data_IF_468025091880
#
_entry.id   IF_468025091880
#
_cell.length_a   1.000
_cell.length_b   1.000
_cell.length_c   1.000
_cell.angle_alpha   90.00
_cell.angle_beta   90.00
_cell.angle_gamma   90.00
#
_symmetry.space_group_name_H-M   'P 1'
#
loop_
_entity.id
_entity.type
_entity.pdbx_description
1 polymer ?
#
# COMPACT_ATOMS: atom_id res chain seq x y z
N UNK A 1 33.43 35.67 -17.42
CA UNK A 1 32.43 35.54 -16.75
C UNK A 1 30.99 34.47 -17.11
N UNK A 2 31.30 33.68 -17.50
CA UNK A 2 30.63 32.62 -18.34
C UNK A 2 30.43 31.36 -17.86
N UNK A 3 30.80 30.93 -16.23
CA UNK A 3 31.02 29.91 -15.85
C UNK A 3 29.63 29.33 -14.89
N UNK A 4 28.63 30.17 -14.36
CA UNK A 4 27.50 30.49 -13.63
C UNK A 4 26.52 30.10 -14.47
N UNK A 5 26.29 30.07 -15.52
CA UNK A 5 24.96 30.00 -16.06
C UNK A 5 24.77 28.47 -16.82
N UNK A 6 25.59 28.07 -16.78
CA UNK A 6 25.70 26.24 -17.08
C UNK A 6 25.31 25.66 -15.69
N UNK A 7 25.37 25.69 -14.48
CA UNK A 7 25.26 25.31 -13.34
C UNK A 7 23.94 25.20 -13.23
N UNK A 8 23.27 26.15 -13.48
CA UNK A 8 21.82 26.20 -12.61
C UNK A 8 21.03 25.77 -13.56
N UNK A 9 21.22 25.41 -15.03
CA UNK A 9 20.07 24.93 -16.01
C UNK A 9 19.87 23.34 -15.47
N UNK A 10 21.38 22.52 -15.18
CA UNK A 10 21.42 21.16 -14.60
C UNK A 10 20.64 20.64 -13.56
N UNK A 11 20.86 21.48 -12.50
CA UNK A 11 19.66 21.52 -10.90
C UNK A 11 18.40 21.75 -11.34
N UNK A 12 17.71 22.61 -11.73
CA UNK A 12 16.88 23.08 -12.39
C UNK A 12 15.49 22.03 -12.96
N UNK A 13 16.02 21.01 -13.77
CA UNK A 13 15.77 20.47 -14.51
C UNK A 13 15.08 18.96 -14.01
N UNK A 14 16.43 18.55 -12.56
CA UNK A 14 16.02 17.38 -11.77
C UNK A 14 15.12 17.85 -11.04
N UNK A 15 15.04 18.74 -9.72
CA UNK A 15 13.61 19.38 -9.65
C UNK A 15 12.16 19.13 -10.23
N UNK A 16 12.44 19.28 -11.22
CA UNK A 16 10.88 19.76 -11.77
C UNK A 16 10.73 18.23 -12.18
N UNK A 17 11.17 17.52 -12.53
CA UNK A 17 10.78 15.98 -12.97
C UNK A 17 10.89 15.61 -11.81
N UNK A 18 11.21 15.42 -10.36
CA UNK A 18 10.87 14.71 -9.33
C UNK A 18 9.68 15.68 -8.95
N UNK A 19 9.29 16.89 -9.15
CA UNK A 19 7.94 17.65 -8.30
C UNK A 19 6.62 16.86 -9.14
N UNK A 20 6.99 16.64 -10.55
CA UNK A 20 6.08 16.06 -11.36
C UNK A 20 5.94 14.54 -11.33
N UNK A 21 6.91 13.84 -11.52
CA UNK A 21 7.10 12.44 -10.48
C UNK A 21 5.53 12.26 -9.08
N UNK A 22 6.42 13.40 -8.46
CA UNK A 22 5.90 13.40 -7.32
C UNK A 22 4.06 13.64 -7.32
N UNK A 23 4.02 14.72 -8.45
CA UNK A 23 2.46 14.63 -8.49
C UNK A 23 1.77 13.55 -9.01
N UNK A 24 1.95 12.84 -9.73
CA UNK A 24 1.66 11.48 -10.60
C UNK A 24 1.58 10.58 -9.22
N UNK A 25 2.27 10.28 -8.32
CA UNK A 25 2.61 9.64 -7.12
C UNK A 25 0.79 10.20 -6.74
N UNK A 26 0.83 11.46 -6.13
CA UNK A 26 -0.06 12.01 -5.32
C UNK A 26 -1.71 11.32 -5.78
N UNK A 27 -1.92 11.76 -7.38
CA UNK A 27 -3.18 11.27 -8.35
C UNK A 27 -4.00 9.79 -8.40
N UNK A 28 -1.92 9.04 -8.78
CA UNK A 28 -2.38 7.83 -8.52
C UNK A 28 -2.67 7.23 -6.69
N UNK A 29 -2.22 7.96 -5.71
CA UNK A 29 -2.76 7.52 -4.48
C UNK A 29 -4.12 7.72 -3.83
N UNK A 30 -4.51 9.16 -4.69
CA UNK A 30 -6.13 9.45 -5.32
C UNK A 30 -7.00 8.63 -5.72
N UNK A 31 -6.91 8.45 -6.46
CA UNK A 31 -7.23 7.24 -7.33
C UNK A 31 -7.34 5.80 -6.84
N UNK A 32 -6.26 5.33 -5.83
CA UNK A 32 -6.23 3.80 -5.02
C UNK A 32 -7.19 4.09 -3.70
N UNK A 33 -7.65 4.92 -3.38
CA UNK A 33 -7.89 5.75 -1.87
C UNK A 33 -9.32 5.77 -2.44
N UNK A 34 -10.02 6.45 -3.71
CA UNK A 34 -11.31 6.41 -3.68
C UNK A 34 -12.22 4.80 -4.36
N UNK A 35 -10.65 4.41 -5.42
CA UNK A 35 -11.07 2.72 -4.93
C UNK A 35 -11.89 2.21 -3.71
N UNK A 36 -10.71 2.18 -2.85
CA UNK A 36 -11.36 1.21 -1.67
C UNK A 36 -12.11 1.99 -0.86
N UNK A 37 -12.54 2.98 -1.22
CA UNK A 37 -13.65 3.41 -0.39
C UNK A 37 -14.48 3.24 -0.80
N UNK A 38 -14.83 3.04 -2.43
CA UNK A 38 -16.35 2.26 -3.06
C UNK A 38 -16.25 1.17 -2.44
N UNK A 39 -15.29 0.41 -2.62
CA UNK A 39 -15.13 -0.93 -2.47
C UNK A 39 -15.65 -0.93 -0.66
N UNK A 40 -14.93 -0.50 0.19
CA UNK A 40 -15.41 -0.53 1.91
C UNK A 40 -16.74 0.47 1.88
N UNK A 41 -17.71 1.16 1.32
CA UNK A 41 -19.03 1.55 0.70
C UNK A 41 -19.76 0.14 1.03
N UNK A 42 -19.25 -0.37 -0.04
CA UNK A 42 -20.17 -1.69 -0.89
C UNK A 42 -20.19 -2.59 0.80
N UNK A 43 -18.78 -2.83 0.72
CA UNK A 43 -19.07 -4.16 2.40
C UNK A 43 -19.82 -3.35 3.47
N UNK A 44 -19.82 -2.33 3.49
CA UNK A 44 -20.73 -1.79 5.01
C UNK A 44 -21.91 -1.89 4.80
N UNK A 45 -22.72 -1.39 3.28
CA UNK A 45 -23.99 -1.39 2.46
C UNK A 45 -24.24 -3.27 2.66
N UNK A 46 -23.27 -4.28 2.56
CA UNK A 46 -23.81 -5.49 2.44
C UNK A 46 -23.62 -6.16 3.74
N UNK A 47 -23.31 -5.36 4.68
CA UNK A 47 -23.17 -5.66 6.25
C UNK A 47 -24.92 -5.69 6.76
N UNK A 48 -25.75 -4.92 5.69
CA UNK A 48 -27.31 -4.92 6.33
C UNK A 48 -27.89 -6.04 5.78
N UNK A 49 -27.08 -6.79 4.82
CA UNK A 49 -28.07 -8.02 4.67
C UNK A 49 -28.46 -9.22 5.35
N UNK A 50 -29.17 -10.11 5.53
CA UNK A 50 -29.49 -11.17 6.24
C UNK A 50 -28.72 -12.47 6.35
N UNK A 51 -28.54 -12.99 5.17
CA UNK A 51 -27.25 -13.33 5.02
C UNK A 51 -25.79 -13.04 5.64
N UNK A 52 -25.71 -11.82 5.92
CA UNK A 52 -24.37 -11.68 6.13
C UNK A 52 -23.58 -12.49 7.57
N UNK A 53 -22.62 -13.21 7.51
CA UNK A 53 -22.02 -13.29 8.83
C UNK A 53 -20.71 -12.03 8.99
N UNK A 54 -19.84 -12.14 10.36
CA UNK A 54 -19.06 -11.58 10.24
C UNK A 54 -17.67 -12.38 10.18
N UNK A 55 -16.93 -12.19 10.10
CA UNK A 55 -15.71 -12.95 9.93
C UNK A 55 -14.72 -13.10 11.20
N UNK A 56 -14.86 -14.14 11.74
CA UNK A 56 -14.62 -14.23 13.95
C UNK A 56 -13.85 -15.37 13.63
N UNK A 57 -12.87 -15.29 12.73
CA UNK A 57 -11.60 -15.61 12.57
C UNK A 57 -9.93 -15.26 12.11
N UNK A 58 -9.60 -14.49 12.80
CA UNK A 58 -8.52 -13.68 12.54
C UNK A 58 -7.29 -14.99 12.62
N UNK A 59 -6.59 -15.12 11.16
CA UNK A 59 -5.37 -16.19 10.77
C UNK A 59 -4.24 -15.44 11.39
N UNK A 60 -3.52 -16.23 12.32
CA UNK A 60 -1.95 -15.48 12.62
C UNK A 60 -1.38 -15.03 11.69
N UNK A 61 -1.54 -15.79 10.79
CA UNK A 61 -0.50 -15.38 9.30
C UNK A 61 -1.43 -14.03 8.95
N UNK A 62 -1.86 -13.60 9.20
CA UNK A 62 -2.18 -12.47 8.66
C UNK A 62 -1.31 -11.16 9.59
N UNK A 63 -1.21 -11.45 11.03
CA UNK A 63 -0.73 -10.43 12.05
C UNK A 63 1.11 -10.93 11.69
N UNK A 64 1.28 -11.89 10.77
CA UNK A 64 2.49 -11.68 10.16
C UNK A 64 2.92 -11.16 9.03
N UNK A 65 2.16 -11.08 7.63
CA UNK A 65 1.74 -10.42 7.02
C UNK A 65 1.86 -8.76 7.19
N UNK A 66 0.96 -8.74 8.34
CA UNK A 66 1.02 -7.36 8.76
C UNK A 66 2.98 -6.12 9.26
N UNK A 67 3.20 -7.53 10.10
CA UNK A 67 4.53 -7.47 10.63
C UNK A 67 5.44 -7.18 9.52
N UNK A 68 5.23 -7.99 8.65
CA UNK A 68 6.18 -8.13 7.37
C UNK A 68 6.13 -6.40 6.51
N UNK A 69 4.90 -6.18 6.45
CA UNK A 69 4.75 -5.07 5.71
C UNK A 69 4.75 -3.92 6.45
N UNK A 70 5.45 -3.61 8.22
CA UNK A 70 5.89 -2.75 8.72
C UNK A 70 7.49 -2.47 8.36
N UNK A 71 8.14 -4.03 8.76
CA UNK A 71 9.45 -4.10 8.41
C UNK A 71 9.23 -3.54 7.08
N UNK A 72 8.94 -3.98 5.90
CA UNK A 72 9.37 -3.27 4.35
C UNK A 72 9.45 -1.50 4.49
N UNK A 73 8.24 -1.24 5.40
CA UNK A 73 8.82 -0.13 5.38
C UNK A 73 9.78 0.74 6.43
N UNK A 74 10.12 0.17 7.21
CA UNK A 74 11.48 0.72 8.32
C UNK A 74 12.64 0.41 7.15
N UNK A 75 12.32 -0.41 6.67
CA UNK A 75 13.59 -0.79 5.40
C UNK A 75 13.53 0.14 4.35
N UNK A 76 12.39 0.51 4.02
CA UNK A 76 12.60 2.28 2.95
C UNK A 76 13.03 3.23 3.51
N UNK A 77 12.42 3.23 4.74
CA UNK A 77 12.69 4.22 5.20
C UNK A 77 14.52 4.73 5.86
N UNK A 78 14.84 3.24 6.32
CA UNK A 78 16.38 3.64 5.97
C UNK A 78 16.97 3.89 4.78
N UNK A 79 16.42 3.15 4.07
CA UNK A 79 16.45 3.28 2.30
C UNK A 79 16.93 4.78 1.90
N UNK A 80 15.42 5.52 2.30
CA UNK A 80 15.48 6.92 2.45
C UNK A 80 16.53 7.83 3.47
N UNK A 81 16.71 7.50 4.27
CA UNK A 81 18.05 8.01 4.62
C UNK A 81 19.21 8.02 4.82
N UNK A 82 19.69 6.92 4.32
CA UNK A 82 21.05 6.74 3.62
C UNK A 82 20.96 6.33 2.06
N UNK A 83 19.84 7.34 1.34
CA UNK A 83 20.01 6.92 -0.26
C UNK A 83 21.19 7.46 -0.82
N UNK A 84 22.43 8.31 -0.40
CA UNK A 84 23.26 8.31 -1.01
C UNK A 84 24.59 6.99 -0.68
N UNK A 85 24.58 6.21 0.07
CA UNK A 85 25.31 5.27 0.67
C UNK A 85 24.86 3.91 0.17
N UNK A 86 25.83 3.38 -0.12
CA UNK A 86 25.53 1.84 -0.59
C UNK A 86 24.75 1.22 0.18
N UNK A 87 24.80 1.64 1.54
CA UNK A 87 23.27 1.10 2.58
C UNK A 87 22.21 1.41 2.17
N UNK A 88 21.77 2.65 1.72
CA UNK A 88 20.62 2.76 1.49
C UNK A 88 19.88 2.16 0.01
N UNK A 89 20.77 1.68 -0.64
CA UNK A 89 20.87 0.41 -1.71
C UNK A 89 20.05 -0.87 -0.91
N UNK A 90 21.13 -1.57 -0.32
CA UNK A 90 20.74 -2.15 0.38
C UNK A 90 19.48 -2.37 1.20
N UNK A 91 19.17 -1.40 1.90
CA UNK A 91 17.68 -1.33 2.39
C UNK A 91 16.52 -1.33 1.66
N UNK A 92 16.87 -0.60 0.95
CA UNK A 92 15.73 -0.77 -0.78
C UNK A 92 15.68 -2.22 -0.72
N UNK A 93 16.83 -2.80 -1.13
CA UNK A 93 16.46 -4.53 -1.43
C UNK A 93 15.93 -5.49 -0.38
N UNK A 94 16.46 -4.79 0.57
CA UNK A 94 15.54 -5.81 1.62
C UNK A 94 14.54 -4.96 1.80
N UNK A 95 13.64 -3.97 1.97
CA UNK A 95 12.38 -3.72 1.68
C UNK A 95 11.18 -4.65 0.40
N UNK A 96 12.33 -4.90 -0.65
CA UNK A 96 11.55 -5.40 -1.96
C UNK A 96 11.45 -6.92 -1.33
N UNK A 97 11.95 -7.44 -0.69
CA UNK A 97 12.40 -9.08 -0.21
C UNK A 97 11.46 -9.10 0.56
N UNK A 98 11.08 -8.58 1.85
CA UNK A 98 10.13 -8.05 2.78
C UNK A 98 8.35 -8.04 2.23
N UNK A 99 8.80 -7.59 0.79
CA UNK A 99 7.50 -7.28 0.04
C UNK A 99 7.08 -8.04 -0.22
N UNK A 100 8.19 -9.25 -0.78
CA UNK A 100 7.56 -10.22 -1.20
C UNK A 100 7.48 -11.06 0.00
N UNK A 101 8.30 -10.99 0.73
CA UNK A 101 7.45 -11.91 2.20
C UNK A 101 5.91 -11.69 2.19
N UNK A 102 5.81 -10.45 2.47
CA UNK A 102 4.29 -10.01 2.49
C UNK A 102 3.37 -10.55 1.50
N UNK A 103 3.83 -10.90 0.09
CA UNK A 103 2.61 -11.90 -0.67
C UNK A 103 2.65 -12.96 0.08
N UNK A 104 3.78 -13.77 -0.12
CA UNK A 104 4.00 -14.96 0.55
C UNK A 104 3.11 -15.21 1.69
N UNK A 105 3.09 -14.75 2.79
CA UNK A 105 2.57 -14.75 4.41
C UNK A 105 0.94 -14.13 3.50
N UNK A 106 0.24 -13.41 2.78
CA UNK A 106 -0.64 -13.22 2.50
C UNK A 106 -1.62 -14.17 1.50
N UNK A 107 -0.69 -14.80 0.42
CA UNK A 107 -1.15 -16.20 0.05
C UNK A 107 -1.18 -17.21 1.08
N UNK A 108 -0.79 -17.68 2.32
CA UNK A 108 -0.82 -18.49 3.04
C UNK A 108 -1.60 -18.28 3.79
N UNK A 109 -2.25 -16.58 4.51
CA UNK A 109 -3.46 -16.76 4.84
C UNK A 109 -5.12 -16.78 4.37
N UNK A 110 -5.42 -16.58 2.98
CA UNK A 110 -5.65 -17.01 2.07
C UNK A 110 -5.78 -18.30 2.05
N UNK A 111 -4.75 -19.49 2.04
CA UNK A 111 -4.97 -20.88 2.20
C UNK A 111 -4.99 -21.08 3.29
N UNK A 112 -4.81 -21.05 4.67
CA UNK A 112 -5.65 -21.14 5.66
C UNK A 112 -6.58 -21.11 5.99
N UNK A 113 -7.19 -20.01 5.53
CA UNK A 113 -8.62 -19.84 6.04
C UNK A 113 -9.52 -20.77 4.92
N UNK A 114 -9.11 -20.91 3.51
CA UNK A 114 -9.86 -22.02 2.42
C UNK A 114 -9.57 -23.69 3.48
N UNK A 115 -8.44 -23.95 3.95
CA UNK A 115 -9.07 -25.08 4.62
C UNK A 115 -9.84 -25.03 5.97
N UNK A 116 -10.35 -23.96 6.10
CA UNK A 116 -11.34 -23.53 7.23
C UNK A 116 -12.44 -23.71 7.11
N UNK A 117 -12.66 -23.80 5.63
CA UNK A 117 -13.57 -23.96 4.76
C UNK A 117 -14.40 -22.20 4.74
N UNK A 118 -13.28 -21.16 4.98
CA UNK A 118 -13.65 -19.60 4.35
C UNK A 118 -13.38 -19.71 2.80
N UNK A 119 -14.46 -19.67 2.19
CA UNK A 119 -14.46 -19.36 0.58
C UNK A 119 -14.54 -18.01 -0.07
N UNK A 120 -14.42 -18.39 -1.32
CA UNK A 120 -14.72 -16.85 -1.85
C UNK A 120 -16.19 -16.40 -2.07
N UNK A 121 -16.83 -17.74 -2.44
CA UNK A 121 -18.19 -18.13 -2.67
C UNK A 121 -18.91 -18.37 -1.56
N UNK A 122 -18.47 -17.95 -0.05
CA UNK A 122 -19.19 -19.03 0.73
C UNK A 122 -20.35 -18.07 1.58
N UNK A 123 -20.03 -17.01 2.04
CA UNK A 123 -20.33 -15.41 2.62
C UNK A 123 -19.77 -14.40 1.77
N UNK A 124 -20.53 -13.43 1.61
CA UNK A 124 -20.16 -11.90 1.13
C UNK A 124 -19.06 -11.20 2.33
N UNK A 125 -19.14 -11.62 3.16
CA UNK A 125 -17.81 -11.13 4.45
C UNK A 125 -16.69 -11.79 3.64
N UNK A 126 -16.09 -13.12 3.35
CA UNK A 126 -15.42 -13.60 2.97
C UNK A 126 -15.32 -13.44 1.53
N UNK A 127 -15.65 -13.14 0.79
CA UNK A 127 -15.87 -12.30 -0.33
C UNK A 127 -14.98 -11.34 -1.00
N UNK A 128 -15.45 -10.13 -0.05
CA UNK A 128 -14.94 -9.12 0.50
C UNK A 128 -13.55 -8.99 0.80
N UNK A 129 -13.34 -10.20 1.49
CA UNK A 129 -12.01 -10.32 2.35
C UNK A 129 -11.09 -10.73 1.68
N UNK A 130 -11.51 -11.42 0.55
CA UNK A 130 -10.32 -11.69 -0.59
C UNK A 130 -10.14 -10.89 -1.47
N UNK A 131 -11.73 -9.78 -1.89
CA UNK A 131 -11.28 -9.29 -2.63
C UNK A 131 -10.51 -7.97 -2.59
N UNK A 132 -10.47 -7.28 -1.33
CA UNK A 132 -9.92 -6.37 -0.78
C UNK A 132 -8.48 -6.55 -0.29
N UNK A 133 -8.26 -7.67 0.35
CA UNK A 133 -6.92 -8.38 0.05
C UNK A 133 -6.34 -7.95 -1.21
N UNK A 134 -6.88 -9.26 -2.09
CA UNK A 134 -6.48 -9.43 -3.33
C UNK A 134 -5.65 -8.05 -3.71
N UNK A 135 -6.69 -6.84 -3.96
CA UNK A 135 -6.60 -6.00 -4.73
C UNK A 135 -5.65 -5.13 -3.63
N UNK A 136 -5.20 -5.24 -2.58
CA UNK A 136 -3.92 -4.75 -1.93
C UNK A 136 -2.78 -5.45 -2.23
N UNK A 137 -2.89 -6.61 -2.46
CA UNK A 137 -1.49 -7.48 -2.52
C UNK A 137 -1.04 -7.16 -4.00
N UNK A 138 -2.22 -6.65 -5.26
CA UNK A 138 -2.06 -6.01 -6.90
C UNK A 138 -0.85 -4.91 -6.27
N UNK A 139 -1.55 -3.84 -5.54
CA UNK A 139 -1.08 -2.52 -5.36
C UNK A 139 0.36 -2.80 -4.99
N UNK A 140 0.95 -3.89 -3.81
CA UNK A 140 1.73 -4.19 -3.68
C UNK A 140 2.80 -4.68 -4.51
N UNK A 141 2.33 -5.73 -5.35
CA UNK A 141 2.91 -6.05 -6.37
C UNK A 141 3.60 -5.04 -7.63
N UNK A 142 2.22 -4.13 -8.41
CA UNK A 142 2.41 -3.19 -8.64
C UNK A 142 3.74 -2.47 -8.49
N UNK A 143 4.00 -1.91 -7.18
CA UNK A 143 4.76 -1.51 -6.32
C UNK A 143 6.15 -1.72 -6.45
N UNK A 144 6.35 -3.25 -6.51
CA UNK A 144 7.68 -3.69 -6.27
C UNK A 144 7.84 -3.82 -8.58
N UNK A 145 7.52 -3.86 -8.97
CA UNK A 145 7.26 -3.92 -10.00
C UNK A 145 7.99 -2.25 -10.00
N UNK A 146 7.28 -1.69 -10.11
CA UNK A 146 7.65 0.00 -10.51
C UNK A 146 9.05 0.24 -9.99
N UNK A 147 9.27 -0.56 -8.44
CA UNK A 147 10.81 -0.15 -7.69
C UNK A 147 11.83 -0.82 -8.84
N UNK A 148 11.91 -2.24 -9.09
CA UNK A 148 12.43 -3.25 -9.89
C UNK A 148 13.07 -1.93 -11.02
N UNK A 149 11.51 -1.41 -12.14
CA UNK A 149 12.01 -0.88 -13.31
C UNK A 149 12.55 0.11 -13.07
N UNK A 150 12.70 0.83 -12.00
CA UNK A 150 13.34 2.18 -11.56
C UNK A 150 14.51 1.69 -11.39
N UNK A 151 14.73 0.80 -10.52
CA UNK A 151 16.31 0.40 -10.46
C UNK A 151 16.84 0.06 -11.52
N UNK A 152 17.02 -0.75 -12.19
CA UNK A 152 17.33 -1.32 -13.44
C UNK A 152 17.55 0.02 -14.42
N UNK A 153 16.55 0.78 -14.91
CA UNK A 153 16.39 2.17 -16.06
C UNK A 153 17.93 2.89 -14.85
N UNK A 154 18.21 3.33 -13.49
CA UNK A 154 19.44 3.55 -13.07
C UNK A 154 20.60 2.96 -13.57
N UNK A 155 20.85 1.61 -13.15
CA UNK A 155 21.75 1.00 -13.75
C UNK A 155 22.14 0.59 -14.85
N UNK A 156 21.22 0.91 -15.97
CA UNK A 156 21.66 0.72 -17.22
C UNK A 156 22.03 2.48 -18.06
N UNK A 157 21.75 3.39 -17.27
CA UNK A 157 21.61 4.87 -17.62
C UNK A 157 23.08 5.04 -16.91
N UNK A 158 24.23 4.50 -16.48
CA UNK A 158 25.55 4.82 -16.56
C UNK A 158 25.77 5.85 -17.40
N UNK A 159 26.04 6.84 -17.56
CA UNK A 159 27.23 7.55 -17.94
C UNK A 159 26.37 9.07 -17.11
N UNK A 160 27.56 9.35 -16.31
CA UNK A 160 27.25 10.68 -15.68
C UNK A 160 27.15 10.69 -14.02
N UNK A 161 28.10 10.47 -13.15
CA UNK A 161 28.16 11.44 -11.74
C UNK A 161 26.97 11.32 -10.80
N UNK A 162 27.17 12.59 -10.40
CA UNK A 162 26.30 12.89 -9.06
C UNK A 162 24.37 13.12 -9.46
N UNK A 163 24.34 13.40 -10.75
CA UNK A 163 23.30 13.56 -11.09
C UNK A 163 22.34 12.31 -10.93
N UNK A 164 22.87 11.12 -11.59
CA UNK A 164 22.01 10.01 -11.33
C UNK A 164 21.76 9.24 -9.25
N UNK A 165 22.68 9.91 -8.45
CA UNK A 165 22.69 9.84 -7.30
C UNK A 165 21.51 10.33 -6.76
N UNK A 166 21.65 12.11 -7.08
CA UNK A 166 19.88 12.57 -7.08
C UNK A 166 18.88 11.90 -7.42
N UNK A 167 18.88 11.14 -8.86
CA UNK A 167 17.72 10.58 -9.28
C UNK A 167 17.11 9.42 -8.31
N UNK A 168 18.10 8.45 -7.90
CA UNK A 168 18.39 7.40 -7.46
C UNK A 168 17.36 7.74 -5.70
N UNK A 169 18.49 9.05 -5.45
CA UNK A 169 17.12 9.35 -4.06
C UNK A 169 15.89 9.91 -4.11
N UNK A 170 16.06 10.77 -5.12
CA UNK A 170 14.47 10.72 -5.38
C UNK A 170 13.71 9.37 -5.89
N UNK A 171 13.84 8.50 -6.03
CA UNK A 171 13.23 7.42 -6.35
C UNK A 171 12.84 6.69 -5.41
N UNK A 172 13.57 6.69 -4.36
CA UNK A 172 14.19 5.86 -2.89
C UNK A 172 12.57 6.92 -2.14
N UNK A 173 12.35 8.04 -1.79
CA UNK A 173 11.76 8.67 -1.71
C UNK A 173 10.28 8.64 -2.06
N UNK A 174 10.02 8.73 -2.94
CA UNK A 174 8.93 8.19 -3.25
C UNK A 174 8.19 6.82 -3.35
N UNK A 175 9.32 5.76 -3.19
CA UNK A 175 9.44 4.23 -2.69
C UNK A 175 8.93 4.47 -1.47
N UNK A 176 9.21 4.87 -0.59
CA UNK A 176 9.11 5.24 0.73
C UNK A 176 8.14 6.01 1.00
N UNK A 177 7.79 6.91 0.18
CA UNK A 177 5.86 7.19 0.81
C UNK A 177 4.98 6.46 0.14
N UNK A 178 5.28 5.88 -0.76
CA UNK A 178 4.10 4.66 -1.44
C UNK A 178 4.04 3.43 -0.38
N UNK A 179 5.11 2.93 0.11
CA UNK A 179 5.23 2.14 0.80
C UNK A 179 4.42 2.47 2.46
N UNK A 180 4.41 3.13 3.08
CA UNK A 180 3.97 4.27 3.98
C UNK A 180 2.05 4.31 3.34
N UNK A 181 1.96 4.62 2.75
CA UNK A 181 0.53 4.52 2.79
C UNK A 181 -0.03 3.39 2.43
N UNK A 182 0.78 2.61 1.27
CA UNK A 182 -0.19 0.75 1.36
C UNK A 182 -0.31 0.25 3.24
N UNK A 183 0.74 0.48 4.18
CA UNK A 183 0.41 0.29 5.47
C UNK A 183 -0.63 0.55 6.15
N UNK A 184 -0.54 1.80 5.68
CA UNK A 184 -1.21 2.97 6.29
C UNK A 184 -3.18 2.53 5.44
N UNK A 185 -3.01 2.01 4.15
CA UNK A 185 -4.27 1.63 4.14
C UNK A 185 -4.34 0.18 3.93
N UNK A 186 -3.49 -0.54 4.48
CA UNK A 186 -3.75 -2.04 4.72
C UNK A 186 -4.21 -2.23 6.15
N UNK A 187 -3.92 -1.26 7.55
CA UNK A 187 -4.39 -0.74 8.62
C UNK A 187 -5.75 -0.79 8.31
N UNK A 188 -6.23 0.41 7.43
CA UNK A 188 -7.20 0.63 7.44
C UNK A 188 -8.55 -0.42 6.92
N UNK A 189 -7.81 -1.27 6.06
CA UNK A 189 -8.78 -2.17 5.67
C UNK A 189 -8.46 -3.28 6.90
N UNK A 190 -7.97 -3.35 7.77
CA UNK A 190 -7.29 -4.28 8.69
C UNK A 190 -8.66 -3.86 9.81
N UNK A 191 -9.02 -2.93 9.87
CA UNK A 191 -9.87 -1.99 11.29
C UNK A 191 -11.01 -2.36 10.22
N UNK A 192 -11.57 -2.20 8.97
CA UNK A 192 -13.07 -2.25 8.27
C UNK A 192 -13.34 -3.86 8.59
N UNK A 193 -12.14 -4.35 8.06
CA UNK A 193 -12.43 -6.24 7.85
C UNK A 193 -13.42 -6.75 9.65
N UNK A 194 -11.94 -6.16 10.30
CA UNK A 194 -12.15 -7.18 11.76
C UNK A 194 -12.65 -5.80 12.90
N UNK A 195 -13.14 -4.95 12.77
CA UNK A 195 -13.46 -4.41 13.87
C UNK A 195 -14.78 -3.20 13.58
N UNK A 196 -14.72 -3.46 12.52
CA UNK A 196 -16.45 -2.78 11.42
C UNK A 196 -17.89 -4.01 11.81
N UNK A 197 -18.05 -3.89 13.02
CA UNK A 197 -19.88 -4.67 13.61
C UNK A 197 -20.86 -4.00 13.35
N UNK A 198 -21.98 -4.53 12.64
CA UNK A 198 -23.10 -3.58 12.60
C UNK A 198 -23.83 -2.72 14.62
N UNK A 199 -22.87 -2.78 15.31
CA UNK A 199 -23.09 -2.44 16.06
C UNK A 199 -22.62 -0.82 16.55
N UNK A 200 -21.18 -0.50 15.95
CA UNK A 200 -20.20 -0.11 15.58
C UNK A 200 -20.83 1.09 14.58
N UNK A 201 -21.73 0.04 13.22
CA UNK A 201 -22.11 1.28 12.41
C UNK A 201 -23.53 2.11 12.97
N UNK A 202 -24.43 1.27 13.55
CA UNK A 202 -25.23 1.73 14.21
C UNK A 202 -25.33 2.95 15.45
N UNK A 203 -24.15 2.72 16.12
CA UNK A 203 -23.64 3.61 17.22
C UNK A 203 -23.03 4.97 16.27
N UNK A 204 -22.97 5.04 14.82
CA UNK A 204 -21.99 5.99 14.31
C UNK A 204 -22.98 6.32 13.55
N UNK A 205 -24.72 5.80 13.01
CA UNK A 205 -25.12 6.33 12.44
C UNK A 205 -26.57 7.13 13.42
N UNK A 206 -26.69 6.97 14.67
CA UNK A 206 -27.16 7.49 16.21
C UNK A 206 -26.19 8.72 16.41
N UNK A 207 -25.14 8.58 16.41
CA UNK A 207 -24.45 10.11 16.53
C UNK A 207 -24.31 10.62 15.52
N UNK A 208 -24.71 10.42 14.43
CA UNK A 208 -24.85 11.65 13.11
C UNK A 208 -26.64 11.79 12.73
N UNK A 209 -27.51 11.23 13.63
CA UNK A 209 -28.77 11.50 14.17
C UNK A 209 -29.41 10.90 12.65
N UNK A 210 -28.83 9.97 11.88
CA UNK A 210 -29.58 9.39 11.24
C UNK A 210 -30.05 7.81 11.68
N UNK A 211 -31.85 7.89 12.02
CA UNK A 211 -32.51 6.44 11.57
C UNK A 211 -32.54 5.85 10.94
N UNK A 212 -31.71 4.63 11.42
CA UNK A 212 -32.50 3.59 10.39
C UNK A 212 -33.72 3.43 10.29
N UNK A 213 -34.28 2.72 9.34
CA UNK A 213 -36.01 2.34 9.01
C UNK A 213 -36.11 1.00 9.84
N UNK A 214 -36.80 1.45 10.53
CA UNK A 214 -37.61 0.55 11.53
C UNK A 214 -37.73 -0.73 10.70
N UNK A 215 -37.43 -2.02 10.86
CA UNK A 215 -37.78 -3.62 9.98
C UNK A 215 -39.22 -3.92 10.52
N UNK A 216 -40.12 -3.54 9.87
CA UNK A 216 -41.09 -4.72 9.81
C UNK A 216 -41.33 -5.97 9.45
#
# INVERSE_FOLDING_TARGET
MNTLVHAAGSAVLPAATYAARRAGLWVFLGVVTSLFLLFGVAYVMRMAAADWQPLRYVPWQLWLSTGLLAAACIAWETARRHAHDAGGRRAGVAGCVLSVAFLCAQWWSWQAMMDMQYRVDGNPADSFFFMLTGLHGLHVMGGLLAAALAARALVQGEAMGGLARYRLAGTIALCAQYWHYLLGLWLVLFALLFWVTPDVVQAVCDSVGLRPPQSR
#
